data_IF_062464595532
#
_entry.id   IF_062464595532
#
_cell.length_a   1.000
_cell.length_b   1.000
_cell.length_c   1.000
_cell.angle_alpha   90.00
_cell.angle_beta   90.00
_cell.angle_gamma   90.00
#
_symmetry.space_group_name_H-M   'P 1'
#
loop_
_entity.id
_entity.type
_entity.pdbx_description
1 polymer ?
#
# COMPACT_ATOMS: atom_id res chain seq x y z
N UNK A 1 -0.88 24.87 -28.25
CA UNK A 1 -1.13 23.59 -27.27
C UNK A 1 -0.29 23.42 -26.27
N UNK A 2 0.07 23.77 -24.86
CA UNK A 2 0.80 23.62 -24.08
C UNK A 2 1.13 22.12 -23.87
N UNK A 3 1.68 20.88 -23.67
CA UNK A 3 1.88 19.61 -23.16
C UNK A 3 1.86 20.24 -21.63
N UNK A 4 1.24 20.09 -20.97
CA UNK A 4 0.97 19.91 -19.54
C UNK A 4 1.59 18.34 -19.50
N UNK A 5 3.07 18.18 -19.15
CA UNK A 5 4.15 17.14 -18.57
C UNK A 5 3.30 16.84 -16.76
N UNK A 6 2.67 15.58 -17.00
CA UNK A 6 2.60 15.40 -15.41
C UNK A 6 3.86 15.82 -14.81
N UNK A 7 3.56 16.77 -13.68
CA UNK A 7 4.62 17.20 -12.40
C UNK A 7 5.26 15.98 -11.94
N UNK A 8 6.17 15.28 -12.16
CA UNK A 8 7.04 15.14 -11.64
C UNK A 8 7.05 15.76 -9.88
N UNK A 9 6.25 14.77 -9.10
CA UNK A 9 5.79 15.39 -7.64
C UNK A 9 7.39 15.43 -7.36
N UNK A 10 8.06 16.27 -6.72
CA UNK A 10 9.29 16.82 -6.03
C UNK A 10 8.82 15.96 -4.48
N UNK A 11 9.63 15.26 -4.01
CA UNK A 11 9.38 15.23 -2.75
C UNK A 11 8.72 15.83 -1.67
N UNK A 12 9.24 17.02 -2.23
CA UNK A 12 8.91 18.59 -1.26
C UNK A 12 7.11 18.67 -1.39
N UNK A 13 6.51 17.72 -2.26
CA UNK A 13 4.63 17.12 -2.34
C UNK A 13 4.05 16.29 -1.29
N UNK A 14 5.53 15.35 -0.98
CA UNK A 14 4.67 13.85 0.08
C UNK A 14 4.69 14.07 0.62
N UNK A 15 3.12 13.72 0.99
CA UNK A 15 2.83 12.86 2.43
C UNK A 15 3.69 11.51 2.57
N UNK A 16 4.46 11.63 3.62
CA UNK A 16 4.98 10.73 4.18
C UNK A 16 3.98 10.26 5.17
N UNK A 17 3.40 8.82 5.49
CA UNK A 17 2.54 8.66 6.42
C UNK A 17 3.01 7.21 7.19
N UNK A 18 3.72 7.36 8.30
CA UNK A 18 4.08 6.15 8.84
C UNK A 18 3.04 5.26 9.62
N UNK A 19 3.10 4.20 8.64
CA UNK A 19 2.39 2.64 9.25
C UNK A 19 2.53 2.40 10.22
N UNK A 20 1.81 2.58 11.35
CA UNK A 20 1.95 1.72 12.85
C UNK A 20 1.58 0.19 12.51
N UNK A 21 1.40 -0.24 14.04
CA UNK A 21 1.59 -1.93 13.71
C UNK A 21 -0.09 -1.97 14.23
N UNK A 22 -0.97 -1.00 14.42
CA UNK A 22 -2.48 -1.22 14.75
C UNK A 22 -3.10 -1.25 13.03
N UNK A 23 -2.41 -0.29 12.56
CA UNK A 23 -2.78 0.06 10.95
C UNK A 23 -2.75 -0.90 10.32
N UNK A 24 -1.46 -1.52 10.33
CA UNK A 24 -0.76 -3.10 9.84
C UNK A 24 -1.35 -3.86 9.52
N UNK A 25 -2.14 -4.31 11.16
CA UNK A 25 -2.94 -5.57 11.52
C UNK A 25 -4.32 -5.24 10.99
N UNK A 26 -4.82 -4.06 11.23
CA UNK A 26 -6.74 -3.20 10.05
C UNK A 26 -5.87 -3.81 9.13
N UNK A 27 -5.22 -3.75 8.31
CA UNK A 27 -5.01 -3.93 6.64
C UNK A 27 -4.83 -5.23 6.41
N UNK A 28 -3.99 -5.93 7.09
CA UNK A 28 -3.76 -7.36 6.97
C UNK A 28 -5.23 -8.32 6.62
N UNK A 29 -6.31 -7.82 7.64
CA UNK A 29 -7.49 -7.99 8.08
C UNK A 29 -8.03 -8.34 6.61
N UNK A 30 -7.76 -7.50 5.88
CA UNK A 30 -8.96 -7.27 4.30
C UNK A 30 -7.72 -8.36 3.17
N UNK A 31 -6.65 -8.55 3.69
CA UNK A 31 -5.41 -9.39 3.15
C UNK A 31 -5.71 -10.62 2.94
N UNK A 32 -6.32 -11.55 1.59
CA UNK A 32 -6.78 -12.69 1.57
C UNK A 32 -5.69 -13.33 0.82
N UNK A 33 -4.39 -12.81 0.51
CA UNK A 33 -3.19 -13.71 -0.24
C UNK A 33 -2.13 -12.27 -0.87
N UNK A 34 -1.11 -12.68 -0.78
CA UNK A 34 -0.22 -11.84 -1.73
C UNK A 34 0.46 -12.61 -2.98
N UNK A 35 0.95 -11.37 -3.56
CA UNK A 35 1.47 -11.70 -5.18
C UNK A 35 2.48 -12.99 -5.05
N UNK A 36 2.91 -13.60 -4.31
CA UNK A 36 3.57 -14.86 -3.91
C UNK A 36 2.18 -16.40 -3.92
N UNK A 37 1.40 -15.96 -3.78
CA UNK A 37 0.50 -17.30 -3.20
C UNK A 37 -0.90 -16.77 -3.37
N UNK A 38 -1.64 -15.99 -3.96
CA UNK A 38 -2.60 -15.44 -4.87
C UNK A 38 -2.28 -14.84 -5.85
N UNK A 39 -2.86 -15.59 -7.34
CA UNK A 39 -2.71 -15.46 -8.99
C UNK A 39 -3.63 -14.18 -9.17
N UNK A 40 -4.78 -13.89 -8.26
CA UNK A 40 -5.40 -12.74 -8.22
C UNK A 40 -4.67 -11.44 -7.54
N UNK A 41 -3.94 -11.18 -6.59
CA UNK A 41 -3.22 -10.14 -6.33
C UNK A 41 -3.25 -8.79 -7.43
N UNK A 42 -4.25 -8.11 -7.43
CA UNK A 42 -3.92 -7.37 -8.54
C UNK A 42 -3.67 -5.77 -7.73
N UNK A 43 -3.86 -5.37 -6.50
CA UNK A 43 -4.15 -4.52 -5.82
C UNK A 43 -2.54 -4.10 -4.91
N UNK A 44 -1.89 -3.06 -4.89
CA UNK A 44 -0.85 -3.04 -3.72
C UNK A 44 -1.40 -2.86 -2.38
N UNK A 45 -0.51 -3.01 -1.13
CA UNK A 45 -0.70 -2.81 -0.82
C UNK A 45 -0.82 -1.01 0.14
N UNK A 46 0.07 -0.50 -0.58
CA UNK A 46 0.03 1.00 -0.43
C UNK A 46 -2.03 1.50 -0.62
N UNK A 47 -2.31 0.93 -1.77
CA UNK A 47 -4.07 1.23 -2.30
C UNK A 47 -4.90 0.92 -1.07
N UNK A 48 -4.66 -0.53 -0.54
CA UNK A 48 -5.55 -0.80 0.45
C UNK A 48 -5.16 0.01 1.74
N UNK A 49 -4.02 0.53 2.28
CA UNK A 49 -3.92 1.89 3.18
C UNK A 49 -4.49 2.87 2.86
N UNK A 50 -4.31 3.63 1.50
CA UNK A 50 -5.43 4.96 1.21
C UNK A 50 -7.07 4.41 1.46
N UNK A 51 -7.58 3.55 1.20
CA UNK A 51 -8.64 3.23 1.45
C UNK A 51 -9.07 3.31 3.07
N UNK A 52 -8.09 2.77 3.99
CA UNK A 52 -7.96 2.43 4.92
C UNK A 52 -7.93 3.97 5.98
N UNK A 53 -6.72 4.47 5.45
CA UNK A 53 -6.48 5.88 5.95
C UNK A 53 -7.05 7.07 5.61
N UNK A 54 -8.24 7.30 4.62
CA UNK A 54 -8.68 8.51 3.71
C UNK A 54 -7.46 9.33 3.05
N UNK A 55 -6.14 8.69 3.14
CA UNK A 55 -5.42 9.42 2.33
C UNK A 55 -5.81 9.97 1.00
N UNK A 56 -5.06 11.01 0.57
CA UNK A 56 -4.72 10.91 -0.89
C UNK A 56 -3.60 10.01 -1.88
N UNK A 57 -4.16 8.96 -2.83
CA UNK A 57 -3.18 8.09 -2.99
C UNK A 57 -2.12 9.16 -4.02
N UNK A 58 -2.54 10.39 -4.25
CA UNK A 58 -1.78 10.83 -5.67
C UNK A 58 -0.53 11.86 -4.97
N UNK A 59 -0.62 12.02 -3.64
CA UNK A 59 0.40 12.72 -2.81
C UNK A 59 0.99 12.12 -1.53
N UNK A 60 0.47 10.37 -1.38
CA UNK A 60 0.70 9.92 0.07
C UNK A 60 1.76 8.91 -0.67
N UNK A 61 2.68 8.63 0.12
CA UNK A 61 3.79 7.40 0.51
C UNK A 61 3.66 6.73 1.69
N UNK A 62 3.67 5.70 1.93
CA UNK A 62 3.65 4.95 3.19
C UNK A 62 4.84 4.45 3.38
N UNK A 63 5.26 4.33 4.73
CA UNK A 63 6.36 3.62 5.44
C UNK A 63 6.00 2.72 6.54
N UNK A 64 6.14 1.86 6.80
CA UNK A 64 6.03 0.45 7.33
C UNK A 64 7.07 0.27 8.28
N UNK A 65 6.69 0.61 9.66
CA UNK A 65 7.39 0.41 10.59
C UNK A 65 8.38 -0.93 10.68
N UNK A 66 7.63 -1.91 10.17
CA UNK A 66 7.70 -3.56 9.46
C UNK A 66 7.24 -3.96 8.41
N UNK A 67 7.40 -5.01 7.95
CA UNK A 67 7.02 -5.80 6.79
C UNK A 67 5.59 -6.84 7.61
N UNK A 68 4.84 -7.03 6.90
CA UNK A 68 3.63 -7.41 7.71
C UNK A 68 3.33 -8.96 7.20
N UNK A 69 3.03 -9.64 7.82
CA UNK A 69 3.20 -11.36 7.05
C UNK A 69 2.11 -11.33 6.76
N UNK A 70 1.67 -11.89 5.36
CA UNK A 70 0.92 -12.39 4.50
C UNK A 70 -0.25 -12.93 5.75
N UNK A 71 -1.63 -13.27 5.44
CA UNK A 71 -2.44 -14.26 6.68
C UNK A 71 -2.40 -15.61 6.10
N UNK A 72 -1.85 -15.25 4.39
CA UNK A 72 -2.44 -17.34 3.60
C UNK A 72 -1.02 -17.67 3.68
N UNK A 73 0.05 -17.29 3.36
CA UNK A 73 1.51 -18.00 3.08
C UNK A 73 2.65 -17.71 4.33
N UNK A 74 2.36 -16.37 5.11
CA UNK A 74 3.41 -15.86 5.79
C UNK A 74 4.57 -15.11 5.34
N UNK A 75 4.48 -15.34 3.69
CA UNK A 75 5.80 -14.30 3.50
C UNK A 75 5.41 -12.70 3.66
N UNK A 76 6.60 -11.78 3.33
CA UNK A 76 6.51 -10.49 3.61
C UNK A 76 5.39 -9.78 2.87
N UNK A 77 5.00 -8.85 3.45
CA UNK A 77 3.76 -7.78 2.78
C UNK A 77 4.26 -6.53 3.54
N UNK A 78 4.76 -5.53 2.33
CA UNK A 78 5.22 -4.06 2.26
C UNK A 78 4.32 -3.29 1.53
N UNK A 79 4.08 -2.05 1.73
CA UNK A 79 3.77 -1.19 0.83
C UNK A 79 3.50 -1.01 -0.63
N UNK A 80 4.44 -1.58 -1.02
CA UNK A 80 4.58 -2.10 -2.91
C UNK A 80 4.04 -3.74 -2.73
N UNK A 81 3.87 -4.03 -2.10
CA UNK A 81 3.48 -6.08 -2.40
C UNK A 81 1.98 -5.83 -3.05
N UNK A 82 1.58 -6.49 -3.71
CA UNK A 82 0.68 -6.98 -4.76
C UNK A 82 -0.21 -7.75 -3.39
N UNK A 83 -1.49 -7.64 -3.26
CA UNK A 83 -2.18 -8.53 -2.53
C UNK A 83 -3.60 -8.56 -2.66
N UNK A 84 -4.19 -9.67 -2.97
CA UNK A 84 -5.50 -10.33 -2.75
C UNK A 84 -6.64 -9.49 -1.69
N UNK A 85 -7.51 -9.15 -1.89
CA UNK A 85 -7.91 -8.09 -1.00
C UNK A 85 -9.78 -8.89 -1.28
N UNK A 86 -10.27 -9.23 0.51
CA UNK A 86 -11.65 -9.89 0.43
C UNK A 86 -12.54 -9.07 0.27
#
# INVERSE_FOLDING_TARGET
>A
MRHDLPSKLTTENLDIVLIDETVLLEALEWVSGCENCAEDAFTTFDCLLDAITGCDPTITDYIMWRPGPCPHCSGEVTEKTHVAVH
#
